data_IF_236212010372
#
_entry.id   IF_236212010372
#
_cell.length_a   1.000
_cell.length_b   1.000
_cell.length_c   1.000
_cell.angle_alpha   90.00
_cell.angle_beta   90.00
_cell.angle_gamma   90.00
#
_symmetry.space_group_name_H-M   'P 1'
#
loop_
_entity.id
_entity.type
_entity.pdbx_description
1 polymer ?
#
# COMPACT_ATOMS: atom_id res chain seq x y z
N UNK A 1 -6.97 -1.05 -20.14
CA UNK A 1 -6.54 -0.37 -19.25
C UNK A 1 -5.47 -1.93 -18.43
N UNK A 2 -4.33 -1.44 -18.62
CA UNK A 2 -3.43 -2.31 -17.76
C UNK A 2 -3.58 -1.92 -16.13
N UNK A 3 -3.59 -2.47 -15.30
CA UNK A 3 -3.63 -2.38 -13.88
C UNK A 3 -1.61 -2.07 -13.29
N UNK A 4 -1.95 -1.04 -12.17
CA UNK A 4 -0.73 -0.82 -12.00
C UNK A 4 -0.05 -2.17 -10.99
N UNK A 5 1.15 -2.70 -11.64
CA UNK A 5 2.06 -3.76 -11.09
C UNK A 5 3.70 -3.14 -10.84
N UNK A 6 3.94 -2.94 -9.81
CA UNK A 6 5.38 -2.28 -9.86
C UNK A 6 6.67 -3.18 -10.49
N UNK A 7 7.33 -1.90 -11.29
CA UNK A 7 8.14 -2.53 -12.03
C UNK A 7 7.67 -2.70 -13.23
N UNK A 8 6.41 -2.82 -13.32
CA UNK A 8 6.04 -2.84 -14.97
C UNK A 8 4.92 -1.29 -15.45
N UNK A 9 4.97 -1.13 -16.62
CA UNK A 9 3.66 -0.21 -17.00
C UNK A 9 2.19 -0.37 -17.27
N UNK A 10 1.48 0.23 -16.63
CA UNK A 10 0.32 0.79 -16.40
C UNK A 10 -0.61 1.62 -17.33
N UNK A 11 -1.48 1.37 -17.88
CA UNK A 11 -2.31 2.01 -18.78
C UNK A 11 -3.66 2.42 -18.54
N UNK A 12 -4.44 3.77 -18.45
CA UNK A 12 -5.07 4.02 -18.20
C UNK A 12 -5.98 4.94 -19.24
N UNK A 13 -7.13 5.19 -19.76
CA UNK A 13 -7.91 5.71 -20.92
C UNK A 13 -8.38 7.16 -20.16
N UNK A 14 -8.43 7.99 -20.83
CA UNK A 14 -8.84 9.66 -19.92
C UNK A 14 -9.95 9.73 -21.71
N UNK A 15 -10.81 10.31 -21.24
CA UNK A 15 -12.18 10.27 -22.47
C UNK A 15 -13.17 11.72 -22.07
N UNK A 16 -12.98 12.58 -22.54
CA UNK A 16 -13.66 13.85 -22.98
C UNK A 16 -15.16 13.69 -23.81
N UNK A 17 -16.20 13.89 -23.60
CA UNK A 17 -17.63 13.40 -24.37
C UNK A 17 -18.23 15.09 -24.37
N UNK A 18 -18.02 15.91 -25.80
CA UNK A 18 -18.80 16.62 -26.15
C UNK A 18 -20.13 16.14 -26.53
N UNK A 19 -21.13 16.36 -25.67
CA UNK A 19 -22.91 16.69 -25.42
C UNK A 19 -23.56 17.15 -26.08
N UNK A 20 -23.12 18.46 -26.95
CA UNK A 20 -23.58 19.24 -27.20
C UNK A 20 -23.38 19.73 -28.66
N UNK A 21 -24.71 20.08 -29.33
CA UNK A 21 -24.60 20.38 -30.43
C UNK A 21 -24.15 21.27 -31.10
N UNK A 22 -22.27 22.23 -30.66
CA UNK A 22 -21.64 22.91 -30.83
C UNK A 22 -19.93 22.49 -30.66
N UNK A 23 -19.41 22.95 -31.53
CA UNK A 23 -17.57 22.88 -31.11
C UNK A 23 -17.51 23.42 -29.49
N UNK A 24 -16.61 22.29 -28.78
CA UNK A 24 -16.18 22.61 -27.73
C UNK A 24 -14.63 22.45 -27.55
N UNK A 25 -14.38 23.46 -26.57
CA UNK A 25 -12.58 23.61 -26.95
C UNK A 25 -12.01 23.96 -25.17
N UNK A 26 -11.41 23.79 -25.06
CA UNK A 26 -10.61 23.58 -23.65
C UNK A 26 -9.52 23.04 -23.64
N UNK A 27 -8.73 22.69 -22.18
CA UNK A 27 -7.46 22.31 -22.10
C UNK A 27 -7.92 20.99 -20.94
N UNK A 28 -7.95 19.78 -21.40
CA UNK A 28 -7.60 19.01 -20.25
C UNK A 28 -6.59 18.92 -19.33
N UNK A 29 -6.16 18.36 -18.17
CA UNK A 29 -5.13 18.37 -17.05
C UNK A 29 -5.51 16.98 -16.24
N UNK A 30 -4.82 16.46 -16.43
CA UNK A 30 -4.38 14.68 -16.13
C UNK A 30 -3.56 14.81 -15.18
N UNK A 31 -3.69 14.22 -13.53
CA UNK A 31 -2.91 13.98 -12.57
C UNK A 31 -2.46 12.56 -12.04
N UNK A 32 -1.49 12.06 -12.08
CA UNK A 32 -1.88 10.96 -12.05
C UNK A 32 -1.75 10.92 -10.38
N UNK A 33 -1.69 9.84 -9.69
CA UNK A 33 -1.00 9.50 -8.16
C UNK A 33 0.46 9.49 -7.92
N UNK A 34 1.13 10.30 -7.02
CA UNK A 34 1.91 10.66 -6.37
C UNK A 34 3.11 9.77 -7.15
N UNK A 35 2.65 8.19 -6.34
CA UNK A 35 3.98 7.43 -7.19
C UNK A 35 3.95 6.81 -8.21
N UNK A 36 2.60 7.65 -9.20
CA UNK A 36 3.08 7.20 -10.58
C UNK A 36 3.44 7.84 -11.27
N UNK A 37 4.25 7.71 -12.43
CA UNK A 37 5.17 8.39 -12.97
C UNK A 37 4.51 8.25 -14.62
N UNK A 38 4.03 9.36 -15.53
CA UNK A 38 3.71 9.50 -16.70
C UNK A 38 4.76 8.77 -18.22
N UNK A 39 4.88 8.40 -19.10
CA UNK A 39 5.78 7.76 -19.45
C UNK A 39 5.48 8.56 -20.82
N UNK A 40 4.09 7.92 -21.05
CA UNK A 40 4.06 8.26 -22.54
C UNK A 40 2.32 8.83 -22.97
N UNK A 41 1.50 9.51 -23.70
CA UNK A 41 -0.14 9.53 -24.23
C UNK A 41 0.19 9.62 -25.48
N UNK A 42 -0.78 8.58 -25.69
CA UNK A 42 -1.28 8.23 -27.47
C UNK A 42 -2.68 8.97 -27.29
N UNK A 43 -2.74 9.43 -28.52
CA UNK A 43 -4.43 9.85 -28.85
C UNK A 43 -4.84 8.36 -29.52
N UNK A 44 -6.09 8.54 -29.63
CA UNK A 44 -6.56 7.46 -31.21
C UNK A 44 -5.96 7.26 -32.05
N UNK A 45 -5.08 7.88 -32.68
CA UNK A 45 -4.16 7.50 -33.55
C UNK A 45 -3.07 7.18 -33.49
N UNK A 46 -2.69 6.45 -32.02
CA UNK A 46 -1.68 6.04 -31.57
C UNK A 46 -0.13 7.23 -31.64
N UNK A 47 -0.72 8.27 -31.78
CA UNK A 47 0.24 9.32 -31.93
C UNK A 47 0.59 9.83 -30.46
N UNK A 48 2.11 9.44 -29.84
CA UNK A 48 2.68 10.20 -28.47
C UNK A 48 2.58 11.77 -28.31
N UNK A 49 1.56 11.92 -28.08
CA UNK A 49 1.45 13.65 -27.86
C UNK A 49 2.39 14.52 -26.61
N UNK A 50 2.44 13.70 -25.87
CA UNK A 50 3.93 14.14 -25.07
C UNK A 50 5.02 14.45 -26.03
N UNK A 51 5.49 13.54 -27.05
CA UNK A 51 7.00 13.27 -27.91
C UNK A 51 6.44 14.49 -28.46
N UNK A 52 5.05 14.29 -29.50
CA UNK A 52 4.77 15.04 -30.44
C UNK A 52 5.09 16.93 -30.37
N UNK A 53 4.88 17.31 -28.52
CA UNK A 53 4.56 18.80 -27.82
C UNK A 53 3.18 19.51 -27.90
N UNK A 54 2.04 18.38 -28.11
CA UNK A 54 0.57 18.91 -28.23
C UNK A 54 0.27 18.98 -26.73
N UNK A 55 0.96 17.60 -25.90
CA UNK A 55 0.68 17.50 -24.18
C UNK A 55 2.15 18.26 -23.67
N UNK A 56 1.03 18.95 -22.98
CA UNK A 56 2.61 19.68 -22.30
C UNK A 56 2.53 19.18 -20.50
N UNK A 57 3.66 18.46 -20.11
CA UNK A 57 4.26 18.21 -18.70
C UNK A 57 3.93 19.35 -17.47
N UNK A 58 3.05 18.87 -17.01
CA UNK A 58 2.84 20.01 -15.51
C UNK A 58 3.81 19.60 -14.32
N UNK A 59 3.54 20.22 -13.19
CA UNK A 59 4.30 19.97 -12.26
C UNK A 59 4.02 18.43 -11.22
N UNK A 60 2.41 18.30 -11.73
CA UNK A 60 1.81 17.31 -11.02
C UNK A 60 1.22 16.60 -12.05
N UNK A 61 1.81 16.32 -13.41
CA UNK A 61 0.93 15.18 -14.46
C UNK A 61 1.06 15.65 -15.65
N UNK A 62 -0.14 16.42 -16.24
CA UNK A 62 0.15 16.70 -17.98
C UNK A 62 -1.28 17.68 -18.09
N UNK A 63 -1.03 18.24 -19.14
CA UNK A 63 -1.84 19.15 -20.04
C UNK A 63 -2.18 19.01 -21.07
N UNK A 64 -3.20 19.10 -22.05
CA UNK A 64 -3.18 18.67 -23.36
C UNK A 64 -4.45 19.55 -24.00
N UNK A 65 -4.27 20.81 -24.98
CA UNK A 65 -5.82 20.71 -25.14
C UNK A 65 -6.12 20.10 -26.03
N UNK A 66 -7.96 20.27 -26.34
CA UNK A 66 -8.91 19.66 -26.95
C UNK A 66 -9.52 20.20 -27.92
N UNK A 67 -10.25 20.04 -29.23
CA UNK A 67 -11.25 20.51 -29.66
C UNK A 67 -12.17 19.30 -30.52
N UNK A 68 -13.30 19.76 -30.12
CA UNK A 68 -14.33 18.30 -30.27
C UNK A 68 -15.54 18.71 -30.42
N UNK A 69 -15.86 18.07 -31.86
CA UNK A 69 -17.19 18.46 -32.86
C UNK A 69 -18.40 18.22 -31.62
N UNK A 70 -19.40 19.16 -32.48
CA UNK A 70 -20.74 18.20 -31.77
C UNK A 70 -20.90 17.24 -31.38
N UNK A 71 -21.46 16.47 -30.32
CA UNK A 71 -21.36 14.85 -30.08
C UNK A 71 -20.34 14.08 -30.20
N UNK A 72 -19.28 14.50 -30.41
CA UNK A 72 -17.72 14.12 -30.45
C UNK A 72 -17.10 13.49 -29.12
N UNK A 73 -15.97 12.84 -28.93
CA UNK A 73 -15.50 12.52 -28.08
C UNK A 73 -13.56 12.86 -28.17
N UNK A 74 -12.72 13.09 -27.21
CA UNK A 74 -11.82 12.94 -26.80
C UNK A 74 -10.75 12.08 -26.07
N UNK A 75 -10.63 10.97 -26.91
CA UNK A 75 -10.07 9.86 -25.98
C UNK A 75 -7.96 9.75 -26.19
N UNK A 76 -7.39 9.24 -24.90
CA UNK A 76 -6.36 9.23 -24.40
C UNK A 76 -5.94 8.16 -23.99
N UNK A 77 -5.21 7.42 -24.30
CA UNK A 77 -4.58 6.10 -23.75
C UNK A 77 -3.12 6.92 -23.16
N UNK A 78 -3.24 7.02 -21.38
CA UNK A 78 -1.99 7.28 -20.44
C UNK A 78 -1.57 6.03 -20.21
N UNK A 79 0.00 6.05 -20.17
CA UNK A 79 0.83 5.18 -20.09
C UNK A 79 1.87 5.77 -18.76
N UNK A 80 1.56 4.64 -18.08
CA UNK A 80 2.53 5.10 -16.22
C UNK A 80 3.29 4.12 -15.79
N UNK A 81 4.72 4.24 -15.47
CA UNK A 81 5.27 3.37 -14.28
C UNK A 81 4.88 3.15 -13.33
N UNK A 82 5.05 2.38 -12.84
CA UNK A 82 4.30 1.81 -11.38
C UNK A 82 5.96 1.43 -11.15
N UNK A 83 6.68 2.25 -9.59
CA UNK A 83 7.64 2.41 -9.10
C UNK A 83 7.66 1.08 -8.31
N UNK A 84 9.37 0.28 -8.08
CA UNK A 84 9.02 -1.03 -7.46
C UNK A 84 9.40 -0.72 -5.97
N UNK A 85 9.77 0.28 -5.69
CA UNK A 85 10.11 1.02 -4.09
C UNK A 85 8.86 2.00 -3.63
N UNK A 86 8.28 1.29 -2.16
CA UNK A 86 7.61 2.13 -1.67
C UNK A 86 6.09 2.09 -1.90
N UNK A 87 5.71 1.00 -3.10
CA UNK A 87 4.53 0.66 -3.47
C UNK A 87 4.45 -0.98 -2.96
N UNK A 88 3.28 -1.21 -2.27
CA UNK A 88 2.63 -2.91 -1.96
C UNK A 88 1.67 -2.89 -2.90
N UNK A 89 1.73 -4.67 -3.15
CA UNK A 89 0.43 -4.62 -2.89
C UNK A 89 -1.10 -4.61 -2.34
N UNK A 90 -2.15 -4.33 -3.42
CA UNK A 90 -3.06 -3.77 -2.63
C UNK A 90 -3.42 -2.12 -2.17
N UNK A 91 -2.58 -1.70 -2.32
CA UNK A 91 -2.48 0.26 -2.32
C UNK A 91 -3.14 0.40 -3.28
N UNK A 92 -3.89 1.90 -3.22
CA UNK A 92 -4.72 2.57 -4.21
C UNK A 92 -4.23 3.79 -4.46
N UNK A 93 -4.00 3.25 -6.05
CA UNK A 93 -3.33 4.57 -6.68
C UNK A 93 -4.63 5.70 -7.42
N UNK A 94 -4.48 6.87 -6.89
CA UNK A 94 -6.01 8.01 -7.11
C UNK A 94 -5.55 8.60 -8.28
N UNK A 95 -6.02 8.43 -9.63
CA UNK A 95 -5.90 9.42 -10.40
C UNK A 95 -6.91 10.33 -10.85
N UNK A 96 -6.62 11.47 -11.37
CA UNK A 96 -7.28 12.52 -11.30
C UNK A 96 -7.57 13.14 -13.21
N UNK A 97 -8.53 13.80 -13.53
CA UNK A 97 -8.92 14.61 -14.98
C UNK A 97 -9.96 15.46 -14.55
N UNK A 98 -9.38 16.73 -15.13
CA UNK A 98 -9.93 17.66 -15.54
C UNK A 98 -10.22 18.74 -16.25
N UNK A 99 -11.17 19.28 -16.67
CA UNK A 99 -11.49 20.10 -18.05
C UNK A 99 -11.79 21.46 -17.38
N UNK A 100 -10.95 22.37 -18.27
CA UNK A 100 -10.99 24.34 -18.28
C UNK A 100 -10.88 24.68 -19.33
N UNK A 101 -11.65 25.77 -20.13
CA UNK A 101 -12.70 26.51 -18.43
C UNK A 101 -13.75 26.51 -18.02
N UNK A 102 -14.92 25.81 -17.16
CA UNK A 102 -15.51 26.18 -16.92
C UNK A 102 -16.92 26.91 -17.37
N UNK A 103 -16.47 27.89 -17.31
CA UNK A 103 -17.38 28.88 -17.91
C UNK A 103 -18.01 28.54 -19.41
N UNK A 104 -17.50 27.97 -20.53
CA UNK A 104 -17.79 27.39 -21.30
C UNK A 104 -18.72 26.36 -21.44
N UNK A 105 -18.39 25.76 -20.97
CA UNK A 105 -19.72 24.38 -20.01
C UNK A 105 -20.87 24.78 -19.55
N UNK A 106 -21.97 23.81 -20.60
CA UNK A 106 -23.45 24.52 -19.50
C UNK A 106 -23.58 23.30 -18.65
N UNK A 107 -22.51 22.71 -18.46
CA UNK A 107 -22.61 21.53 -17.35
C UNK A 107 -21.64 20.82 -16.63
N UNK A 108 -20.50 22.42 -15.87
CA UNK A 108 -19.48 22.26 -14.79
C UNK A 108 -19.60 21.17 -14.31
N UNK A 109 -20.74 20.28 -14.26
CA UNK A 109 -20.42 19.33 -12.17
C UNK A 109 -19.55 17.99 -12.89
N UNK A 110 -19.41 17.63 -14.34
CA UNK A 110 -18.58 16.89 -14.58
C UNK A 110 -17.17 16.94 -15.00
N UNK A 111 -17.17 17.68 -14.79
CA UNK A 111 -15.36 18.57 -15.13
C UNK A 111 -14.16 18.07 -14.44
N UNK A 112 -14.75 17.27 -13.53
CA UNK A 112 -13.88 16.66 -12.87
C UNK A 112 -14.26 15.17 -12.27
N UNK A 113 -12.91 13.90 -12.75
CA UNK A 113 -13.36 12.80 -12.51
C UNK A 113 -11.95 12.32 -11.47
N UNK A 114 -12.29 11.53 -10.79
CA UNK A 114 -11.45 10.38 -10.04
C UNK A 114 -11.61 9.03 -9.96
N UNK A 115 -10.45 8.41 -10.43
CA UNK A 115 -10.62 6.48 -10.40
C UNK A 115 -9.29 6.20 -9.54
N UNK A 116 -9.75 5.06 -8.84
CA UNK A 116 -8.88 4.62 -7.85
C UNK A 116 -8.78 3.57 -8.14
N UNK A 117 -7.37 2.83 -8.48
CA UNK A 117 -7.13 1.45 -9.23
C UNK A 117 -5.93 0.81 -8.33
N UNK A 118 -6.69 -0.76 -7.79
CA UNK A 118 -5.82 -0.80 -7.21
C UNK A 118 -4.48 -1.22 -7.29
N UNK A 119 -3.23 -1.60 -6.83
CA UNK A 119 -1.93 -1.85 -7.34
C UNK A 119 -1.95 -3.62 -6.96
N UNK A 120 -2.04 -4.57 -8.52
CA UNK A 120 -2.17 -5.64 -8.20
C UNK A 120 -0.18 -6.35 -8.75
N UNK A 121 -0.30 -7.48 -8.47
CA UNK A 121 1.37 -8.22 -9.31
C UNK A 121 0.70 -9.77 -8.88
N UNK A 122 0.89 -10.18 -10.52
CA UNK A 122 0.65 -11.78 -10.64
C UNK A 122 1.59 -12.89 -9.08
N UNK A 123 1.04 -13.49 -8.50
CA UNK A 123 1.69 -14.18 -7.64
C UNK A 123 2.48 -15.47 -7.90
N UNK A 124 3.62 -15.08 -7.86
CA UNK A 124 4.81 -16.37 -8.40
C UNK A 124 4.39 -17.72 -7.30
N UNK A 125 3.98 -18.89 -7.96
CA UNK A 125 3.32 -20.08 -7.16
C UNK A 125 5.10 -20.65 -6.21
N UNK A 126 6.39 -20.23 -6.85
CA UNK A 126 7.73 -20.23 -6.80
C UNK A 126 7.86 -19.56 -5.88
N UNK A 127 7.92 -18.87 -4.27
CA UNK A 127 8.37 -17.83 -3.87
C UNK A 127 8.93 -18.16 -2.66
N UNK A 128 9.24 -17.08 -1.82
CA UNK A 128 10.13 -16.89 -0.30
C UNK A 128 9.19 -15.68 0.50
N UNK A 129 9.04 -16.19 1.20
CA UNK A 129 7.70 -15.28 2.28
C UNK A 129 8.00 -15.51 3.72
N UNK A 130 8.19 -14.12 4.51
CA UNK A 130 8.13 -14.12 5.75
C UNK A 130 7.04 -13.97 6.51
N UNK A 131 6.47 -14.67 7.41
CA UNK A 131 5.09 -14.50 8.18
C UNK A 131 4.42 -13.37 8.77
N UNK A 132 5.19 -12.59 8.96
CA UNK A 132 4.83 -11.65 9.21
C UNK A 132 4.65 -10.20 8.21
N UNK A 133 4.80 -10.71 7.14
CA UNK A 133 5.36 -9.79 6.09
C UNK A 133 6.52 -8.71 5.88
N UNK A 134 6.64 -8.04 5.16
CA UNK A 134 8.34 -7.59 4.40
C UNK A 134 8.38 -6.24 6.25
N UNK A 135 7.24 -5.91 6.15
CA UNK A 135 7.80 -4.81 8.11
C UNK A 135 7.36 -5.80 9.00
N UNK A 136 8.44 -5.53 10.05
CA UNK A 136 8.49 -6.05 11.62
C UNK A 136 8.55 -4.93 12.41
N UNK A 137 7.52 -3.99 12.90
CA UNK A 137 7.87 -3.01 13.97
C UNK A 137 9.00 -3.79 15.20
N UNK A 138 10.10 -2.98 15.31
CA UNK A 138 11.12 -3.09 16.01
C UNK A 138 10.60 -3.30 17.15
N UNK A 139 9.64 -2.72 17.79
CA UNK A 139 9.05 -2.80 19.24
C UNK A 139 8.04 -4.02 19.27
N UNK A 140 8.03 -4.99 18.42
CA UNK A 140 6.97 -5.40 18.66
C UNK A 140 8.04 -7.39 18.49
N UNK A 141 9.39 -7.14 18.10
CA UNK A 141 10.13 -8.22 18.18
C UNK A 141 11.43 -8.18 18.99
N UNK A 142 11.53 -9.44 19.72
CA UNK A 142 12.64 -9.28 20.69
C UNK A 142 13.75 -10.09 19.90
N UNK A 143 14.84 -10.44 20.80
CA UNK A 143 15.72 -11.52 20.67
C UNK A 143 15.48 -12.89 20.59
N UNK A 144 14.77 -12.83 21.67
CA UNK A 144 13.62 -13.77 22.01
C UNK A 144 13.08 -14.93 20.59
N UNK A 145 12.03 -13.59 19.24
CA UNK A 145 11.80 -14.12 18.60
C UNK A 145 11.98 -14.72 17.37
N UNK A 146 11.83 -15.66 16.48
CA UNK A 146 11.74 -16.08 15.37
C UNK A 146 11.02 -15.70 14.52
N UNK A 147 12.42 -15.21 13.13
CA UNK A 147 11.46 -14.88 11.64
C UNK A 147 11.35 -16.25 10.94
N UNK A 148 10.30 -16.69 10.70
CA UNK A 148 9.58 -17.61 9.94
C UNK A 148 9.31 -17.51 8.43
N UNK A 149 10.10 -18.36 7.56
CA UNK A 149 10.34 -18.31 6.18
C UNK A 149 9.57 -19.66 5.88
N UNK A 150 8.81 -19.36 4.64
CA UNK A 150 8.10 -20.23 3.76
C UNK A 150 8.90 -20.25 2.45
N UNK A 151 9.70 -21.35 2.44
CA UNK A 151 9.87 -21.50 0.73
C UNK A 151 8.30 -22.20 -0.09
N UNK A 152 7.91 -21.64 -0.92
CA UNK A 152 6.92 -22.56 -1.84
C UNK A 152 7.46 -22.97 -2.99
N UNK A 153 7.14 -23.65 -4.05
CA UNK A 153 7.29 -24.37 -5.03
C UNK A 153 6.29 -25.42 -6.08
N UNK A 154 6.03 -24.60 -7.35
CA UNK A 154 4.77 -25.55 -8.11
C UNK A 154 5.43 -26.20 -9.69
N UNK A 155 5.22 -27.26 -9.34
CA UNK A 155 5.38 -27.68 -10.82
C UNK A 155 4.68 -27.66 -11.65
N UNK A 156 4.76 -26.64 -12.99
CA UNK A 156 4.31 -25.76 -13.70
C UNK A 156 4.84 -26.25 -14.96
N UNK A 157 5.45 -27.55 -14.95
CA UNK A 157 5.68 -28.47 -16.24
C UNK A 157 4.55 -28.85 -16.80
N UNK A 158 4.59 -30.11 -18.22
CA UNK A 158 3.94 -30.89 -18.54
C UNK A 158 4.17 -32.07 -18.11
N UNK A 159 4.87 -32.65 -17.07
CA UNK A 159 4.99 -34.09 -16.63
C UNK A 159 5.22 -34.19 -14.98
N UNK A 160 5.43 -35.21 -14.29
CA UNK A 160 5.40 -35.12 -12.74
C UNK A 160 7.47 -34.94 -12.75
N UNK A 161 7.45 -34.47 -12.17
CA UNK A 161 9.11 -34.30 -11.42
C UNK A 161 9.30 -35.15 -10.85
N UNK A 162 10.45 -36.26 -11.07
CA UNK A 162 10.81 -36.90 -10.00
C UNK A 162 11.28 -36.59 -8.59
N UNK A 163 11.98 -36.01 -8.96
CA UNK A 163 12.51 -34.72 -7.75
C UNK A 163 12.89 -33.90 -7.78
N UNK A 164 12.50 -32.99 -6.53
CA UNK A 164 12.96 -31.85 -6.27
C UNK A 164 14.41 -31.24 -5.52
N UNK A 165 14.75 -30.23 -6.11
CA UNK A 165 15.91 -29.82 -5.14
C UNK A 165 15.80 -28.22 -4.93
N UNK A 166 15.69 -28.07 -3.37
CA UNK A 166 15.97 -26.78 -3.33
C UNK A 166 17.22 -25.80 -2.63
N UNK A 167 17.60 -25.37 -2.76
CA UNK A 167 18.79 -24.35 -2.46
C UNK A 167 18.92 -22.97 -1.98
N UNK A 168 19.17 -22.79 -0.54
CA UNK A 168 18.95 -21.92 -0.49
C UNK A 168 20.36 -21.18 0.53
N UNK A 169 20.57 -20.19 1.15
CA UNK A 169 21.42 -19.21 2.05
C UNK A 169 21.17 -18.54 2.84
N UNK A 170 21.29 -18.69 4.29
CA UNK A 170 21.05 -18.14 5.44
C UNK A 170 21.60 -16.44 5.17
N UNK A 171 20.90 -15.64 4.93
CA UNK A 171 21.57 -14.25 5.81
C UNK A 171 22.44 -13.85 6.42
N UNK A 172 23.82 -13.16 6.67
CA UNK A 172 24.71 -12.94 7.10
C UNK A 172 24.18 -12.48 8.94
N UNK A 173 23.63 -11.53 8.90
CA UNK A 173 22.51 -10.99 9.91
C UNK A 173 21.37 -12.36 10.90
N UNK A 174 21.41 -13.42 10.67
CA UNK A 174 20.89 -14.35 11.13
C UNK A 174 22.14 -15.32 11.99
N UNK A 175 21.80 -15.71 13.44
CA UNK A 175 22.21 -16.83 13.81
C UNK A 175 21.84 -18.06 13.21
N UNK A 176 22.81 -18.17 12.60
CA UNK A 176 22.87 -19.79 12.20
C UNK A 176 22.61 -21.50 13.27
N UNK A 177 23.02 -21.14 14.37
CA UNK A 177 22.72 -21.98 15.34
C UNK A 177 21.38 -21.88 15.55
N UNK A 178 20.39 -21.52 15.23
CA UNK A 178 19.48 -21.47 15.85
C UNK A 178 18.35 -21.81 15.10
N UNK A 179 18.78 -22.49 13.06
CA UNK A 179 18.11 -22.69 12.19
C UNK A 179 17.38 -23.87 13.05
N UNK A 180 15.88 -23.91 12.27
CA UNK A 180 15.34 -24.87 12.68
C UNK A 180 14.05 -25.01 11.47
N UNK A 181 14.17 -26.41 11.39
CA UNK A 181 12.86 -26.47 9.99
C UNK A 181 11.95 -27.25 10.67
N UNK A 182 10.69 -26.39 10.52
CA UNK A 182 9.45 -26.37 11.18
C UNK A 182 8.29 -27.55 10.54
N UNK A 183 8.34 -27.71 9.06
CA UNK A 183 7.26 -28.58 8.78
C UNK A 183 7.67 -28.54 6.80
N UNK A 184 7.40 -29.38 6.24
CA UNK A 184 7.95 -29.64 4.80
C UNK A 184 6.47 -30.13 4.20
N UNK A 185 6.26 -29.88 2.87
CA UNK A 185 5.02 -31.25 2.21
C UNK A 185 5.34 -32.03 1.90
N UNK A 186 6.78 -32.73 1.95
CA UNK A 186 6.78 -33.58 1.34
C UNK A 186 8.34 -34.21 2.27
N UNK A 187 8.82 -35.39 2.31
CA UNK A 187 9.35 -36.23 3.03
C UNK A 187 10.92 -35.96 1.61
N UNK A 188 11.88 -35.55 2.42
CA UNK A 188 13.13 -34.72 2.38
C UNK A 188 14.27 -35.05 3.40
N UNK A 189 15.50 -35.42 2.12
CA UNK A 189 16.50 -35.01 2.66
C UNK A 189 16.86 -33.50 2.93
N UNK A 190 17.87 -33.03 4.02
CA UNK A 190 18.45 -31.85 3.81
C UNK A 190 19.94 -32.36 4.51
N UNK A 191 20.94 -31.02 4.32
CA UNK A 191 22.26 -30.78 4.75
C UNK A 191 22.28 -29.58 4.72
N UNK A 192 22.71 -29.18 5.70
CA UNK A 192 23.34 -27.71 6.02
C UNK A 192 25.05 -27.66 6.32
N UNK A 193 25.75 -26.39 5.21
CA UNK A 193 27.13 -26.14 5.18
C UNK A 193 27.25 -25.35 5.74
N UNK A 194 27.56 -24.89 6.83
CA UNK A 194 27.43 -23.22 7.16
C UNK A 194 25.92 -22.44 6.62
N UNK A 195 25.88 -21.62 5.95
CA UNK A 195 24.39 -20.71 6.04
C UNK A 195 24.39 -21.59 4.58
N UNK A 196 24.49 -22.57 3.90
CA UNK A 196 23.98 -22.80 3.16
C UNK A 196 22.83 -24.02 3.16
N UNK A 197 22.14 -24.23 2.80
CA UNK A 197 20.81 -24.77 2.68
C UNK A 197 20.68 -25.65 1.17
N UNK A 198 20.61 -26.84 1.70
CA UNK A 198 20.10 -27.65 0.71
C UNK A 198 19.12 -29.34 1.10
N UNK A 199 18.09 -29.17 0.54
CA UNK A 199 16.45 -29.85 0.56
C UNK A 199 16.61 -30.53 -0.66
N UNK A 200 16.37 -31.90 -0.94
CA UNK A 200 16.58 -32.99 -1.86
C UNK A 200 14.76 -33.39 -1.27
N UNK A 201 14.08 -33.33 -1.95
CA UNK A 201 12.73 -34.19 -2.59
C UNK A 201 13.15 -35.30 -2.84
N UNK A 202 13.60 -36.18 -2.51
CA UNK A 202 13.54 -37.69 -3.51
C UNK A 202 12.41 -38.12 -3.67
N UNK A 203 11.81 -38.96 -4.86
CA UNK A 203 10.93 -39.67 -5.50
C UNK A 203 9.32 -39.02 -5.70
N UNK A 204 9.72 -37.63 -5.16
CA UNK A 204 8.78 -37.07 -5.18
C UNK A 204 7.31 -37.03 -5.71
N UNK A 205 7.69 -37.54 -7.11
CA UNK A 205 6.54 -37.40 -8.00
C UNK A 205 5.40 -36.42 -8.36
N UNK A 206 6.04 -35.19 -8.50
CA UNK A 206 4.80 -34.23 -8.39
C UNK A 206 4.80 -33.84 -9.24
N UNK A 207 3.09 -34.38 -9.27
CA UNK A 207 2.53 -34.09 -10.63
C UNK A 207 2.67 -32.38 -11.30
N UNK A 208 1.99 -32.35 -12.92
CA UNK A 208 2.05 -31.00 -12.93
C UNK A 208 0.44 -30.37 -12.81
N UNK A 209 0.97 -28.85 -12.50
CA UNK A 209 -0.32 -28.13 -12.63
C UNK A 209 -1.61 -28.65 -12.86
N UNK A 210 -1.34 -28.74 -14.49
CA UNK A 210 -2.45 -28.85 -15.47
C UNK A 210 -3.51 -30.44 -14.97
N UNK A 211 -2.48 -31.26 -14.54
CA UNK A 211 -3.27 -32.51 -14.10
C UNK A 211 -3.73 -32.57 -13.01
N UNK A 212 -3.37 -32.10 -12.08
CA UNK A 212 -3.78 -31.78 -10.48
C UNK A 212 -3.31 -30.31 -9.94
N UNK A 213 -3.69 -29.14 -10.03
CA UNK A 213 -3.09 -28.35 -9.12
C UNK A 213 -2.84 -28.34 -7.94
N UNK A 214 -3.48 -28.62 -7.20
CA UNK A 214 -3.35 -28.78 -5.52
C UNK A 214 -2.25 -29.45 -5.25
N UNK A 215 -2.14 -30.99 -6.25
CA UNK A 215 -0.96 -31.60 -6.36
C UNK A 215 0.45 -31.74 -6.54
N UNK A 216 0.39 -30.24 -7.25
CA UNK A 216 1.11 -29.87 -8.19
C UNK A 216 2.52 -28.95 -7.12
N UNK A 217 1.82 -28.68 -5.73
CA UNK A 217 2.69 -27.36 -4.86
C UNK A 217 3.51 -28.43 -3.58
N UNK A 218 4.55 -27.81 -3.19
CA UNK A 218 5.04 -28.23 -2.16
C UNK A 218 6.00 -26.69 -1.42
N UNK A 219 6.31 -27.05 -0.33
CA UNK A 219 6.91 -25.87 0.74
C UNK A 219 8.01 -26.57 1.62
N UNK A 220 8.20 -25.76 2.18
CA UNK A 220 9.46 -25.73 3.30
C UNK A 220 8.97 -24.35 4.22
N UNK A 221 8.91 -25.27 5.57
CA UNK A 221 9.02 -23.94 6.67
C UNK A 221 10.04 -23.95 7.59
N UNK A 222 10.63 -22.98 7.93
CA UNK A 222 11.59 -22.70 8.93
C UNK A 222 11.65 -21.59 9.35
N UNK A 223 12.31 -21.72 10.73
CA UNK A 223 12.59 -20.72 11.14
C UNK A 223 13.82 -20.11 11.94
N UNK A 224 14.30 -19.01 12.02
CA UNK A 224 15.62 -18.87 12.34
C UNK A 224 15.74 -17.60 13.32
N UNK A 225 16.67 -17.03 14.06
CA UNK A 225 16.73 -16.12 15.12
C UNK A 225 17.42 -14.70 14.21
N UNK A 226 17.76 -13.39 14.22
CA UNK A 226 18.33 -12.78 13.92
C UNK A 226 19.29 -12.50 14.78
N UNK A 227 20.80 -12.62 14.47
CA UNK A 227 21.60 -11.72 15.76
C UNK A 227 21.50 -10.61 16.27
N UNK A 228 22.06 -10.64 17.76
CA UNK A 228 21.78 -9.93 18.67
C UNK A 228 22.03 -8.23 17.75
N UNK A 229 21.49 -6.97 18.16
CA UNK A 229 22.24 -6.30 17.33
C UNK A 229 21.21 -5.01 16.47
N UNK A 230 20.26 -5.99 15.84
CA UNK A 230 19.43 -5.60 15.04
C UNK A 230 18.82 -4.22 15.54
N UNK A 231 18.54 -3.45 14.47
CA UNK A 231 17.92 -2.06 14.76
C UNK A 231 16.69 -1.46 13.73
N UNK A 232 16.08 -0.67 14.00
CA UNK A 232 15.50 0.05 12.33
C UNK A 232 15.91 0.76 11.33
N UNK A 233 15.53 -0.22 10.55
CA UNK A 233 16.13 0.15 8.70
C UNK A 233 17.05 -1.26 8.50
N UNK A 234 17.08 -1.82 9.57
CA UNK A 234 18.06 -3.25 9.15
C UNK A 234 17.53 -3.77 7.88
N UNK A 235 17.84 -5.01 6.86
CA UNK A 235 17.80 -5.85 5.91
C UNK A 235 17.85 -6.83 5.88
N UNK A 236 16.77 -7.42 6.27
CA UNK A 236 17.14 -9.40 5.95
C UNK A 236 16.56 -10.00 4.72
N UNK A 237 17.26 -10.25 3.57
CA UNK A 237 17.17 -11.11 2.64
C UNK A 237 16.82 -12.67 2.67
N UNK A 238 15.90 -12.97 1.68
CA UNK A 238 16.09 -14.24 1.66
C UNK A 238 15.44 -14.76 0.08
N UNK A 239 16.02 -15.71 -0.27
CA UNK A 239 15.78 -15.96 -1.76
C UNK A 239 16.30 -18.06 -1.64
N UNK A 240 15.77 -18.15 -2.95
CA UNK A 240 15.85 -19.89 -3.14
C UNK A 240 15.73 -20.07 -4.69
N UNK A 241 16.71 -21.16 -4.96
CA UNK A 241 17.25 -21.90 -6.25
C UNK A 241 16.29 -22.97 -6.18
N UNK A 242 15.36 -23.39 -7.25
CA UNK A 242 14.35 -24.61 -6.85
C UNK A 242 14.78 -25.44 -8.16
N UNK A 243 15.26 -26.27 -8.27
CA UNK A 243 14.91 -27.70 -9.48
C UNK A 243 14.37 -28.81 -9.30
N UNK A 244 13.39 -28.60 -10.36
CA UNK A 244 12.84 -30.27 -10.67
C UNK A 244 13.53 -30.99 -11.81
N UNK A 245 13.24 -32.02 -11.30
CA UNK A 245 15.19 -33.09 -11.98
C UNK A 245 16.16 -32.61 -12.18
N UNK A 246 16.65 -32.48 -13.63
CA UNK A 246 17.59 -32.34 -14.68
C UNK A 246 17.42 -30.82 -15.19
N UNK A 247 16.39 -30.02 -14.76
CA UNK A 247 15.71 -28.69 -15.49
C UNK A 247 17.13 -27.27 -15.14
N UNK A 248 16.76 -26.60 -15.36
CA UNK A 248 17.37 -25.12 -14.78
C UNK A 248 17.00 -24.56 -13.91
N UNK A 249 17.33 -23.95 -12.64
CA UNK A 249 16.67 -23.76 -11.20
C UNK A 249 15.62 -22.77 -11.87
N UNK A 250 14.81 -22.22 -11.28
CA UNK A 250 13.18 -21.31 -11.12
C UNK A 250 14.42 -20.84 -9.56
N UNK A 251 14.38 -19.69 -9.94
CA UNK A 251 15.15 -18.87 -8.95
C UNK A 251 14.39 -18.01 -8.51
N UNK A 252 13.76 -17.78 -7.22
CA UNK A 252 12.68 -16.96 -6.55
C UNK A 252 13.02 -15.54 -7.01
N UNK A 253 12.09 -14.26 -6.53
CA UNK A 253 12.18 -13.18 -6.35
C UNK A 253 12.73 -13.15 -4.88
N UNK A 254 13.43 -11.99 -4.16
CA UNK A 254 14.09 -11.94 -3.05
C UNK A 254 13.53 -11.22 -2.43
N UNK A 255 12.72 -12.16 -1.09
CA UNK A 255 12.15 -11.50 -0.19
C UNK A 255 12.91 -10.46 0.53
N UNK A 256 12.83 -9.58 1.03
CA UNK A 256 13.19 -8.42 2.39
C UNK A 256 12.19 -8.38 3.29
N UNK A 257 13.08 -8.44 4.52
CA UNK A 257 12.10 -8.31 5.96
C UNK A 257 13.11 -6.94 6.39
N UNK A 258 12.08 -5.61 6.47
CA UNK A 258 12.76 -4.40 7.10
C UNK A 258 12.20 -4.63 8.84
N UNK A 259 12.82 -4.34 9.59
CA UNK A 259 13.06 -4.09 10.88
C UNK A 259 12.31 -2.35 10.90
N UNK A 260 10.73 -2.19 11.17
CA UNK A 260 10.48 -0.23 10.60
C UNK A 260 10.50 0.19 12.23
N UNK A 261 10.92 1.52 12.25
CA UNK A 261 9.86 2.26 13.40
C UNK A 261 8.66 1.90 13.55
N UNK A 262 8.02 2.28 14.58
CA UNK A 262 6.43 1.93 14.87
C UNK A 262 6.15 3.20 13.82
N UNK A 263 4.92 3.24 13.37
CA UNK A 263 4.26 4.36 13.14
C UNK A 263 3.57 4.86 14.13
N UNK A 264 3.93 5.32 14.85
CA UNK A 264 3.34 6.08 16.17
C UNK A 264 2.24 7.26 16.27
N UNK A 265 1.25 6.65 16.43
CA UNK A 265 -0.11 7.30 17.19
C UNK A 265 0.38 6.70 18.55
N UNK A 266 0.63 7.85 19.24
CA UNK A 266 0.68 6.99 20.64
C UNK A 266 -0.57 7.26 21.36
N UNK A 267 -0.87 6.06 22.08
CA UNK A 267 -2.00 5.96 23.09
C UNK A 267 -2.88 6.68 23.68
N UNK A 268 -4.33 6.47 22.89
CA UNK A 268 -5.10 7.48 23.11
C UNK A 268 -5.73 7.38 24.68
N UNK A 269 -5.56 8.01 25.38
CA UNK A 269 -5.94 8.30 26.96
C UNK A 269 -7.22 8.92 26.62
N UNK A 270 -8.42 7.89 27.12
CA UNK A 270 -9.76 7.58 27.22
C UNK A 270 -9.77 8.54 28.26
N UNK A 271 -10.00 10.10 28.27
CA UNK A 271 -10.68 10.54 29.53
C UNK A 271 -12.59 11.47 29.23
N UNK A 272 -12.41 11.47 30.08
CA UNK A 272 -14.56 11.67 30.23
C UNK A 272 -14.65 13.09 30.44
N UNK A 273 -16.02 13.64 29.72
CA UNK A 273 -15.87 15.00 30.04
C UNK A 273 -17.77 14.98 30.31
N UNK A 274 -17.97 15.64 31.11
CA UNK A 274 -19.25 15.82 31.89
C UNK A 274 -19.81 17.55 32.27
N UNK A 275 -20.77 18.05 32.23
CA UNK A 275 -22.20 17.31 31.75
C UNK A 275 -21.73 16.95 29.91
N UNK A 276 -22.32 15.71 29.28
CA UNK A 276 -22.49 15.84 28.18
C UNK A 276 -24.50 15.15 27.77
N UNK A 277 -25.16 15.38 27.82
CA UNK A 277 -25.26 17.07 27.03
C UNK A 277 -25.10 18.32 27.87
N UNK A 278 -24.19 19.00 27.44
CA UNK A 278 -23.67 20.36 28.30
C UNK A 278 -25.07 21.46 28.60
N UNK A 279 -24.99 21.64 29.44
CA UNK A 279 -26.39 22.54 29.62
C UNK A 279 -26.24 24.50 30.02
N UNK A 280 -25.22 24.22 31.16
CA UNK A 280 -24.18 25.16 31.16
C UNK A 280 -23.46 25.66 29.95
N UNK A 281 -22.69 26.45 30.69
CA UNK A 281 -21.09 27.07 30.08
C UNK A 281 -19.67 26.09 30.49
N UNK A 282 -19.72 25.94 31.42
CA UNK A 282 -18.96 24.50 32.01
C UNK A 282 -18.75 23.15 32.00
N UNK A 283 -17.84 22.44 31.48
CA UNK A 283 -17.37 21.28 31.11
C UNK A 283 -15.88 20.62 31.91
N UNK A 284 -16.15 19.82 32.64
CA UNK A 284 -15.70 19.19 33.83
C UNK A 284 -14.71 18.06 32.58
N UNK A 285 -13.52 17.69 33.24
CA UNK A 285 -12.69 16.55 33.03
C UNK A 285 -12.23 15.31 33.71
N UNK A 286 -12.46 14.18 34.23
CA UNK A 286 -11.96 13.92 34.70
C UNK A 286 -10.53 13.18 35.22
N UNK A 287 -9.58 13.05 34.18
CA UNK A 287 -8.31 12.48 34.22
C UNK A 287 -7.38 13.55 32.99
N UNK A 288 -7.99 14.74 33.00
CA UNK A 288 -7.04 15.97 32.83
C UNK A 288 -6.99 17.10 33.10
N UNK A 289 -5.98 17.69 33.76
CA UNK A 289 -6.11 18.83 34.50
C UNK A 289 -5.90 20.12 34.17
N UNK A 290 -5.10 20.00 32.56
CA UNK A 290 -4.71 20.99 32.02
C UNK A 290 -4.40 20.44 30.19
N UNK A 291 -4.51 21.70 29.29
CA UNK A 291 -3.99 21.24 28.13
C UNK A 291 -4.61 22.53 27.36
N UNK A 292 -4.03 22.57 25.87
CA UNK A 292 -5.27 23.65 24.86
C UNK A 292 -5.90 23.02 24.11
N UNK A 293 -7.27 23.87 24.50
CA UNK A 293 -8.85 23.10 24.16
C UNK A 293 -8.99 24.00 22.62
N UNK A 294 -9.63 23.34 21.66
CA UNK A 294 -10.13 24.11 20.62
C UNK A 294 -11.58 23.03 20.47
N UNK A 295 -12.77 23.89 19.81
CA UNK A 295 -13.52 23.44 19.89
C UNK A 295 -13.96 23.68 18.47
N UNK A 296 -14.78 22.69 17.93
CA UNK A 296 -15.08 22.67 15.70
C UNK A 296 -16.42 22.44 15.99
N UNK A 297 -17.39 23.23 15.05
CA UNK A 297 -18.70 22.71 14.59
C UNK A 297 -18.94 21.40 13.31
N UNK A 298 -19.68 20.97 13.21
CA UNK A 298 -19.44 19.52 12.48
C UNK A 298 -19.04 19.50 11.19
N UNK A 299 -18.74 20.84 10.47
CA UNK A 299 -18.44 21.20 9.04
C UNK A 299 -17.35 21.84 9.43
N UNK A 300 -16.52 20.98 10.55
CA UNK A 300 -15.11 21.21 10.66
C UNK A 300 -14.09 22.79 11.14
N UNK A 301 -15.59 24.13 10.83
CA UNK A 301 -14.66 25.19 11.39
C UNK A 301 -14.93 25.01 12.85
N UNK A 302 -13.66 26.00 13.28
CA UNK A 302 -13.25 26.65 14.24
C UNK A 302 -14.48 27.31 15.11
N UNK A 303 -14.87 26.86 15.67
CA UNK A 303 -16.16 28.20 16.91
C UNK A 303 -15.39 28.35 18.05
N UNK A 304 -14.34 27.80 18.94
CA UNK A 304 -13.80 28.30 20.19
C UNK A 304 -12.45 27.73 20.30
N UNK A 305 -11.55 28.67 21.22
CA UNK A 305 -10.22 27.94 21.66
C UNK A 305 -9.95 28.22 23.15
N UNK A 306 -9.19 27.91 23.80
CA UNK A 306 -8.93 28.19 25.09
C UNK A 306 -8.04 26.91 25.61
N UNK A 307 -7.85 27.39 27.06
CA UNK A 307 -7.31 26.48 27.72
C UNK A 307 -8.25 25.48 29.05
N UNK A 308 -7.87 24.17 29.07
CA UNK A 308 -7.88 23.52 30.02
C UNK A 308 -7.75 23.81 31.39
N UNK A 309 -8.37 24.62 32.37
CA UNK A 309 -7.49 24.49 33.84
C UNK A 309 -8.58 23.92 34.97
N UNK A 310 -7.32 23.34 35.81
CA UNK A 310 -7.68 22.86 36.65
C UNK A 310 -9.08 21.50 36.72
N UNK A 311 -9.30 21.00 35.15
CA UNK A 311 -9.96 19.64 34.71
C UNK A 311 -11.26 20.54 34.20
N UNK A 312 -11.27 22.08 33.95
CA UNK A 312 -12.16 22.20 33.51
C UNK A 312 -12.39 23.52 32.45
N UNK A 313 -13.15 23.52 31.64
CA UNK A 313 -13.13 24.66 30.33
C UNK A 313 -14.47 25.40 30.86
N UNK A 314 -14.46 26.52 30.78
CA UNK A 314 -15.58 27.66 30.75
C UNK A 314 -15.73 28.18 29.12
N UNK A 315 -16.92 27.49 28.83
CA UNK A 315 -17.03 28.11 27.55
C UNK A 315 -17.75 29.69 27.31
N UNK A 316 -17.60 30.61 26.20
CA UNK A 316 -18.89 31.57 26.10
C UNK A 316 -20.27 31.23 25.67
N UNK A 317 -20.91 32.01 25.45
CA UNK A 317 -22.14 31.35 24.80
C UNK A 317 -21.85 30.65 23.81
N UNK A 318 -22.13 29.47 24.05
CA UNK A 318 -22.27 28.42 22.82
C UNK A 318 -23.52 28.03 22.34
N UNK A 319 -24.26 28.09 21.13
CA UNK A 319 -25.39 27.87 20.61
C UNK A 319 -25.71 26.18 21.06
N UNK A 320 -26.59 25.62 20.96
CA UNK A 320 -27.25 24.75 21.09
C UNK A 320 -26.91 24.14 19.60
N UNK A 321 -26.38 22.50 20.16
CA UNK A 321 -25.76 21.71 18.63
C UNK A 321 -24.39 20.85 18.74
N UNK A 322 -24.00 19.89 18.06
CA UNK A 322 -23.09 19.23 18.38
C UNK A 322 -21.95 20.09 18.04
N UNK A 323 -20.87 19.08 18.65
CA UNK A 323 -19.24 19.76 18.48
C UNK A 323 -18.35 18.64 18.76
N UNK A 324 -17.34 19.16 17.78
CA UNK A 324 -15.64 18.41 18.57
C UNK A 324 -14.84 19.27 19.16
N UNK A 325 -14.73 18.70 19.99
CA UNK A 325 -13.63 19.51 21.13
C UNK A 325 -12.41 18.62 20.83
N UNK A 326 -11.31 19.00 20.65
CA UNK A 326 -9.84 18.46 20.74
C UNK A 326 -9.16 19.29 21.73
N UNK A 327 -8.57 18.71 22.55
CA UNK A 327 -7.63 18.83 23.51
C UNK A 327 -6.16 18.26 23.50
N UNK A 328 -5.20 19.41 23.39
CA UNK A 328 -3.59 18.45 23.47
C UNK A 328 -3.04 19.31 24.51
N UNK A 329 -2.46 17.97 24.94
CA UNK A 329 -1.60 18.24 26.10
C UNK A 329 -0.24 17.36 25.95
N UNK A 330 1.09 17.95 26.38
CA UNK A 330 2.10 16.89 25.87
C UNK A 330 2.55 16.11 24.99
N UNK A 331 2.27 16.98 23.19
CA UNK A 331 1.90 15.82 22.06
C UNK A 331 1.11 14.53 22.19
N UNK A 332 0.11 14.99 22.97
CA UNK A 332 -0.81 13.87 22.44
C UNK A 332 -2.52 14.43 22.48
N UNK A 333 -2.90 14.56 21.51
CA UNK A 333 -4.02 14.83 21.01
C UNK A 333 -5.40 14.10 20.99
N UNK A 334 -6.32 14.30 22.18
CA UNK A 334 -7.84 13.84 22.46
C UNK A 334 -9.25 14.91 21.95
N UNK A 335 -9.75 13.81 20.75
CA UNK A 335 -10.89 14.21 20.44
C UNK A 335 -12.40 13.99 21.10
N UNK A 336 -13.07 14.72 21.15
CA UNK A 336 -14.44 14.36 22.11
C UNK A 336 -15.50 15.18 21.30
N UNK A 337 -16.58 14.56 21.52
CA UNK A 337 -17.74 14.71 20.89
C UNK A 337 -18.72 15.05 22.10
N UNK A 338 -18.94 16.87 21.87
CA UNK A 338 -19.67 17.70 22.43
C UNK A 338 -21.14 18.23 22.35
N UNK A 339 -22.28 17.76 23.29
CA UNK A 339 -23.66 17.94 22.48
C UNK A 339 -23.59 19.14 23.50
N UNK A 340 -24.32 20.54 23.00
CA UNK A 340 -24.97 21.62 23.97
C UNK A 340 -26.63 21.55 23.41
N UNK A 341 -27.16 21.45 24.73
CA UNK A 341 -28.54 21.96 24.90
C UNK A 341 -28.68 23.10 24.62
#
# INVERSE_FOLDING_TARGET
MIWPNPGFDSTLEATINNLHAGNSTGTLQFNPDPMASIIAVYDRNGIDILANGTATVTSSGFSTPYNIMAFGQYDLEVVMATPVTGVQLGDIFTHNASINPNSTDSDATNNNTSVDVTVVASYDPNDVTEARGPGIPIDTFSTNDFLEYTIRFQNLGTASAQFVRVLSSLHPSLDESTFEVIATSHAYLYTKNGRQLDFFFDSIQLPPEVVDEPGSNGFIKYRIKPLSGFAVGDLISARAEIFFDYNSAVITETWITTFDAPASTSDWQQTSIYPNPLVGNTLFFEKLDSGQAQLFSLDGKEIWNGNVENGRIEFNDLHAGFYILKVNNNDQTISMKLLKK
#
